data_IF_212066600650
#
_entry.id   IF_212066600650
#
_cell.length_a   1.000
_cell.length_b   1.000
_cell.length_c   1.000
_cell.angle_alpha   90.00
_cell.angle_beta   90.00
_cell.angle_gamma   90.00
#
_symmetry.space_group_name_H-M   'P 1'
#
loop_
_entity.id
_entity.type
_entity.pdbx_description
1 polymer ?
#
# COMPACT_ATOMS: atom_id res chain seq x y z
N UNK A 1 -13.00 17.03 12.83
CA UNK A 1 -13.57 16.83 13.84
C UNK A 1 -13.40 15.55 14.22
N UNK A 2 -13.32 14.10 13.81
CA UNK A 2 -12.99 12.77 14.42
C UNK A 2 -11.94 13.20 14.68
N UNK A 3 -10.74 13.35 13.55
CA UNK A 3 -9.16 13.14 14.10
C UNK A 3 -8.70 14.09 15.36
N UNK A 4 -9.22 15.15 15.57
CA UNK A 4 -9.35 16.08 16.25
C UNK A 4 -9.92 15.65 17.84
N UNK A 5 -10.78 14.78 18.20
CA UNK A 5 -10.68 14.15 19.11
C UNK A 5 -12.20 15.50 19.59
N UNK A 6 -13.20 15.55 18.95
CA UNK A 6 -14.37 16.24 18.83
C UNK A 6 -15.61 15.65 20.03
N UNK A 7 -15.98 15.73 20.71
CA UNK A 7 -17.09 15.06 21.80
C UNK A 7 -17.80 14.64 20.81
N UNK A 8 -18.74 13.25 20.77
CA UNK A 8 -19.33 12.75 20.36
C UNK A 8 -18.56 12.24 18.57
N UNK A 9 -17.37 12.41 18.10
CA UNK A 9 -16.82 11.50 17.27
C UNK A 9 -15.52 10.10 17.71
N UNK A 10 -15.63 9.08 16.66
CA UNK A 10 -14.75 8.76 16.71
C UNK A 10 -13.30 8.32 18.04
N UNK A 11 -13.34 9.69 17.38
CA UNK A 11 -11.34 9.73 17.56
C UNK A 11 -11.58 10.21 19.31
N UNK A 12 -12.06 10.73 19.57
CA UNK A 12 -12.62 11.05 20.60
C UNK A 12 -12.64 10.09 22.02
N UNK A 13 -13.57 9.13 21.29
CA UNK A 13 -14.10 7.88 22.54
C UNK A 13 -12.35 7.13 22.22
N UNK A 14 -11.76 6.68 21.80
CA UNK A 14 -10.29 6.24 20.88
C UNK A 14 -8.95 6.75 21.69
N UNK A 15 -9.06 8.12 21.17
CA UNK A 15 -7.75 9.31 21.88
C UNK A 15 -8.03 9.14 23.59
N UNK A 16 -9.17 9.17 24.21
CA UNK A 16 -9.70 9.44 25.40
C UNK A 16 -9.09 7.85 26.06
N UNK A 17 -9.28 7.20 25.82
CA UNK A 17 -9.05 5.48 26.41
C UNK A 17 -7.62 5.33 26.31
N UNK A 18 -6.74 5.80 25.19
CA UNK A 18 -5.30 5.70 25.24
C UNK A 18 -4.35 6.55 26.25
N UNK A 19 -4.94 8.18 26.26
CA UNK A 19 -5.05 8.75 27.04
C UNK A 19 -4.82 8.63 28.79
N UNK A 20 -5.89 7.64 29.31
CA UNK A 20 -6.32 7.27 30.20
C UNK A 20 -5.51 5.97 31.04
N UNK A 21 -5.52 5.34 29.97
CA UNK A 21 -4.65 3.77 30.13
C UNK A 21 -3.13 4.33 30.58
N UNK A 22 -2.41 5.16 30.08
CA UNK A 22 -1.26 5.67 29.78
C UNK A 22 -0.97 6.44 31.26
N UNK A 23 -2.18 7.57 31.74
CA UNK A 23 -2.47 7.94 32.94
C UNK A 23 -2.28 6.74 33.85
N UNK A 24 -2.98 5.58 34.07
CA UNK A 24 -3.35 5.07 34.82
C UNK A 24 -1.83 3.94 35.17
N UNK A 25 -1.01 3.98 33.72
CA UNK A 25 -0.12 2.64 34.21
C UNK A 25 1.00 3.86 34.72
N UNK A 26 1.10 5.11 35.02
CA UNK A 26 1.88 5.95 35.96
C UNK A 26 2.90 6.60 34.60
N UNK A 27 2.91 6.18 33.34
CA UNK A 27 3.40 6.70 32.15
C UNK A 27 3.43 8.48 32.00
N UNK A 28 3.78 9.20 33.12
CA UNK A 28 3.22 10.73 32.79
C UNK A 28 4.01 11.04 31.42
N UNK A 29 5.17 10.96 31.18
CA UNK A 29 6.23 11.44 30.13
C UNK A 29 5.68 10.87 29.06
N UNK A 30 5.11 10.12 28.59
CA UNK A 30 4.18 9.25 27.17
C UNK A 30 3.01 10.54 27.04
N UNK A 31 1.98 10.20 28.30
CA UNK A 31 0.96 11.13 28.62
C UNK A 31 1.37 12.19 28.09
N UNK A 32 2.51 13.12 28.74
CA UNK A 32 2.24 14.51 28.29
C UNK A 32 3.16 14.75 26.73
N UNK A 33 3.61 13.79 26.36
CA UNK A 33 3.52 13.70 24.34
C UNK A 33 2.72 13.28 23.98
N UNK A 34 2.07 12.58 24.21
CA UNK A 34 0.41 12.17 23.56
C UNK A 34 -0.33 13.30 23.86
N UNK A 35 -0.47 14.19 24.50
CA UNK A 35 -1.41 15.40 25.34
C UNK A 35 -0.63 16.44 23.77
N UNK A 36 0.61 16.52 23.52
CA UNK A 36 1.13 17.46 22.53
C UNK A 36 0.91 17.18 21.60
N UNK A 37 0.69 15.88 21.64
CA UNK A 37 0.68 15.61 19.70
C UNK A 37 -0.66 16.02 19.85
N UNK A 38 -1.66 14.93 20.21
CA UNK A 38 -3.35 15.54 20.18
C UNK A 38 -3.39 17.12 20.20
N UNK A 39 -2.98 18.10 20.66
CA UNK A 39 -2.88 19.50 20.30
C UNK A 39 -2.28 20.00 19.02
N UNK A 40 -1.32 19.62 18.52
CA UNK A 40 -0.35 19.73 17.63
C UNK A 40 -1.30 19.00 16.34
N UNK A 41 -2.14 17.61 16.56
CA UNK A 41 -2.80 17.24 15.20
C UNK A 41 -4.17 18.14 15.09
N UNK A 42 -4.64 18.72 16.22
CA UNK A 42 -5.65 19.28 15.84
C UNK A 42 -4.97 20.72 15.22
N UNK A 43 -4.67 21.72 15.83
CA UNK A 43 -3.61 22.93 15.23
C UNK A 43 -3.21 22.56 13.71
N UNK A 44 -2.49 21.58 13.10
CA UNK A 44 -2.16 21.38 11.96
C UNK A 44 -3.90 20.61 10.76
N UNK A 45 -3.87 19.74 11.45
CA UNK A 45 -4.71 19.12 10.31
C UNK A 45 -6.48 19.35 10.71
N UNK A 46 -6.77 20.32 12.12
CA UNK A 46 -7.97 20.21 13.04
C UNK A 46 -8.36 21.69 12.13
N UNK A 47 -7.34 22.58 11.84
CA UNK A 47 -7.40 24.24 11.55
C UNK A 47 -6.71 24.73 10.59
N UNK A 48 -5.31 24.44 11.04
CA UNK A 48 -4.56 24.91 9.74
C UNK A 48 -5.10 24.59 8.01
N UNK A 49 -5.17 23.16 8.06
CA UNK A 49 -5.62 22.54 6.44
C UNK A 49 -6.68 23.19 6.40
N UNK A 50 -7.71 23.03 7.18
CA UNK A 50 -9.02 23.68 6.25
C UNK A 50 -9.49 25.24 6.01
N UNK A 51 -8.98 26.30 6.96
CA UNK A 51 -8.39 27.48 7.00
C UNK A 51 -7.68 28.06 5.89
N UNK A 52 -6.71 27.06 5.38
CA UNK A 52 -5.42 27.69 4.12
C UNK A 52 -6.50 26.62 3.37
N UNK A 53 -7.30 26.15 3.22
CA UNK A 53 -7.58 25.65 1.90
C UNK A 53 -9.15 26.69 1.65
N UNK A 54 -9.78 27.10 2.54
CA UNK A 54 -11.68 27.44 2.47
C UNK A 54 -11.08 28.94 2.42
N UNK A 55 -10.35 29.66 3.92
CA UNK A 55 -10.02 31.09 3.92
C UNK A 55 -8.67 31.85 3.61
N UNK A 56 -7.79 31.19 2.93
CA UNK A 56 -6.64 31.91 2.23
C UNK A 56 -6.55 32.07 0.90
N UNK A 57 -5.96 32.22 -0.42
CA UNK A 57 -5.54 32.53 -1.62
C UNK A 57 -6.25 32.00 -2.20
N UNK A 58 -7.09 31.89 -2.96
CA UNK A 58 -7.46 31.57 -4.05
C UNK A 58 -7.06 31.35 -4.97
N UNK A 59 -6.42 30.10 -5.36
CA UNK A 59 -5.99 29.64 -6.50
C UNK A 59 -6.63 29.88 -7.81
N UNK A 60 -7.80 30.39 -8.04
CA UNK A 60 -8.47 30.18 -9.53
C UNK A 60 -9.15 29.64 -9.98
N UNK A 61 -8.67 28.33 -9.23
CA UNK A 61 -8.80 26.97 -9.69
C UNK A 61 -10.52 26.73 -9.42
N UNK A 62 -11.13 26.08 -10.33
CA UNK A 62 -12.66 26.07 -10.32
C UNK A 62 -12.66 24.19 -10.47
N UNK A 63 -12.94 23.50 -9.78
CA UNK A 63 -12.71 21.87 -9.72
C UNK A 63 -14.37 21.46 -9.32
N UNK A 64 -14.46 20.42 -10.42
CA UNK A 64 -16.13 19.74 -10.16
C UNK A 64 -15.81 19.25 -9.05
N UNK A 65 -17.39 19.14 -8.19
CA UNK A 65 -17.46 18.15 -7.51
C UNK A 65 -17.07 17.19 -7.30
N UNK A 66 -16.86 15.97 -6.29
CA UNK A 66 -17.03 14.87 -6.60
C UNK A 66 -17.87 13.63 -6.41
N UNK A 67 -17.36 13.01 -7.53
CA UNK A 67 -18.24 11.63 -8.08
C UNK A 67 -19.30 11.31 -6.84
N UNK A 68 -20.42 10.79 -7.47
CA UNK A 68 -21.45 9.92 -6.38
C UNK A 68 -21.29 9.22 -5.27
N UNK A 69 -19.91 8.07 -6.28
CA UNK A 69 -19.63 7.19 -5.47
C UNK A 69 -18.55 7.37 -4.28
N UNK A 70 -17.90 8.64 -4.39
CA UNK A 70 -16.60 8.84 -3.34
C UNK A 70 -17.71 10.19 -2.31
N UNK A 71 -18.75 10.65 -3.00
CA UNK A 71 -19.91 11.28 -1.74
C UNK A 71 -20.42 10.27 -0.68
N UNK A 72 -20.40 8.89 -1.31
CA UNK A 72 -21.52 7.67 -0.76
C UNK A 72 -20.47 7.27 0.27
N UNK A 73 -19.43 7.17 0.04
CA UNK A 73 -18.24 6.30 0.69
C UNK A 73 -17.83 7.45 1.70
N UNK A 74 -17.51 9.04 1.49
CA UNK A 74 -17.57 9.97 2.63
C UNK A 74 -18.61 9.99 3.34
N UNK A 75 -19.92 9.81 2.94
CA UNK A 75 -21.07 10.03 3.89
C UNK A 75 -21.07 8.52 4.56
N UNK A 76 -20.89 7.65 4.34
CA UNK A 76 -20.86 5.81 5.39
C UNK A 76 -19.62 6.39 5.93
N UNK A 77 -18.80 7.01 5.66
CA UNK A 77 -17.51 6.66 6.84
C UNK A 77 -17.89 7.91 7.98
N UNK A 78 -18.33 9.46 7.29
CA UNK A 78 -18.86 10.23 8.34
C UNK A 78 -19.62 10.05 8.97
N UNK A 79 -20.64 9.00 8.93
CA UNK A 79 -21.57 7.89 9.74
C UNK A 79 -21.08 7.26 10.83
N UNK A 80 -20.07 6.84 10.50
CA UNK A 80 -19.36 5.62 11.29
C UNK A 80 -18.59 6.72 12.42
N UNK A 81 -17.99 7.58 12.26
CA UNK A 81 -17.60 8.13 12.71
C UNK A 81 -17.98 8.81 13.82
N UNK A 82 -19.41 9.25 13.49
CA UNK A 82 -20.35 9.40 14.37
C UNK A 82 -20.41 8.55 15.11
N UNK A 83 -21.77 7.22 14.72
CA UNK A 83 -21.94 6.19 15.28
C UNK A 83 -21.02 5.61 16.72
N UNK A 84 -19.80 5.25 16.29
CA UNK A 84 -18.98 4.90 17.31
C UNK A 84 -18.75 5.64 18.16
N UNK A 85 -18.69 7.11 17.80
CA UNK A 85 -18.70 8.34 18.91
C UNK A 85 -19.93 8.50 19.55
N UNK A 86 -21.22 8.09 19.35
CA UNK A 86 -22.09 8.19 20.18
C UNK A 86 -22.19 7.10 21.02
N UNK A 87 -21.84 5.94 20.60
CA UNK A 87 -22.66 4.65 20.74
C UNK A 87 -20.99 4.17 20.69
N UNK A 88 -20.35 4.07 22.07
CA UNK A 88 -18.95 3.30 22.38
C UNK A 88 -18.82 1.98 22.61
N UNK A 89 -19.94 1.43 22.85
CA UNK A 89 -20.18 0.04 23.46
C UNK A 89 -19.89 -0.75 22.24
N UNK A 90 -20.09 -0.29 20.80
CA UNK A 90 -20.84 -0.84 19.21
C UNK A 90 -19.02 -0.90 19.16
N UNK A 91 -17.85 -0.25 19.47
CA UNK A 91 -16.57 -0.28 19.12
C UNK A 91 -16.31 -1.35 20.73
N UNK A 92 -16.67 -1.34 21.67
CA UNK A 92 -16.28 -2.23 22.70
C UNK A 92 -16.59 -3.66 22.52
N UNK A 93 -17.39 -4.19 22.19
CA UNK A 93 -17.80 -5.03 21.76
C UNK A 93 -17.12 -6.19 20.93
N UNK A 94 -16.17 -5.25 19.74
CA UNK A 94 -15.29 -6.15 18.68
C UNK A 94 -14.00 -6.11 19.11
N UNK A 95 -13.73 -5.38 20.77
CA UNK A 95 -12.39 -6.07 20.95
C UNK A 95 -12.47 -7.09 21.93
N UNK A 96 -11.19 -7.52 21.88
CA UNK A 96 -10.60 -8.64 21.69
C UNK A 96 -11.03 -9.20 23.79
N UNK A 97 -10.61 -8.37 24.33
CA UNK A 97 -10.55 -8.23 25.74
C UNK A 97 -11.55 -7.03 26.36
N UNK A 98 -12.33 -7.48 27.26
CA UNK A 98 -13.17 -6.84 28.18
C UNK A 98 -13.02 -5.07 28.55
N UNK A 99 -13.53 -4.33 28.16
CA UNK A 99 -12.93 -2.76 28.10
C UNK A 99 -14.12 -2.20 29.02
N UNK A 100 -14.02 -2.20 30.62
CA UNK A 100 -14.43 -1.75 31.39
C UNK A 100 -14.19 0.28 31.47
N UNK A 101 -14.57 0.94 30.24
CA UNK A 101 -14.24 2.15 30.30
C UNK A 101 -15.19 3.16 29.80
N UNK A 102 -15.66 4.40 30.23
CA UNK A 102 -16.41 5.25 30.31
C UNK A 102 -15.68 6.77 29.87
N UNK A 103 -15.74 6.87 28.20
CA UNK A 103 -14.83 7.89 27.47
C UNK A 103 -15.99 9.18 28.06
N UNK A 104 -17.66 9.11 28.52
CA UNK A 104 -17.85 10.49 28.63
C UNK A 104 -18.20 10.63 30.00
N UNK A 105 -17.12 10.95 30.72
CA UNK A 105 -16.84 11.76 31.87
C UNK A 105 -16.95 12.93 31.61
N UNK A 106 -16.61 13.91 32.73
CA UNK A 106 -17.45 15.15 32.59
C UNK A 106 -16.10 16.16 32.90
N UNK A 107 -14.79 15.28 33.53
CA UNK A 107 -13.60 15.18 33.57
C UNK A 107 -12.67 15.00 32.04
N UNK A 108 -12.93 14.06 31.28
CA UNK A 108 -12.56 14.10 29.74
C UNK A 108 -13.26 14.65 28.95
N UNK A 109 -14.67 15.09 28.92
CA UNK A 109 -15.16 16.15 28.35
C UNK A 109 -14.63 17.35 28.04
N UNK A 110 -14.41 18.07 29.63
CA UNK A 110 -14.42 19.26 29.82
C UNK A 110 -12.38 19.51 29.65
N UNK A 111 -11.25 18.45 29.97
CA UNK A 111 -10.04 18.91 29.56
C UNK A 111 -9.95 18.85 27.84
N UNK A 112 -10.86 17.67 27.48
CA UNK A 112 -10.69 17.83 25.42
C UNK A 112 -11.33 19.13 25.09
N UNK A 113 -12.58 19.50 25.39
CA UNK A 113 -12.75 21.24 25.01
C UNK A 113 -11.85 22.47 25.74
N UNK A 114 -11.07 22.12 26.66
CA UNK A 114 -10.20 23.03 27.22
C UNK A 114 -9.00 23.36 26.19
N UNK A 115 -8.16 21.79 25.76
CA UNK A 115 -7.32 21.81 25.26
C UNK A 115 -7.51 21.86 23.73
N UNK A 116 -9.10 21.61 23.48
CA UNK A 116 -9.10 22.42 21.77
C UNK A 116 -9.25 23.94 22.05
N UNK A 117 -10.09 24.29 23.07
CA UNK A 117 -10.16 25.99 22.78
C UNK A 117 -9.08 26.47 22.80
N UNK A 118 -7.78 26.07 23.54
CA UNK A 118 -6.92 26.74 23.81
C UNK A 118 -6.14 26.90 22.27
N UNK A 119 -5.84 25.36 21.54
CA UNK A 119 -5.22 25.48 20.67
C UNK A 119 -5.75 26.15 19.54
N UNK A 120 -7.32 26.52 19.73
CA UNK A 120 -7.91 27.07 18.31
C UNK A 120 -7.55 28.97 18.82
N UNK A 121 -7.46 28.78 20.01
CA UNK A 121 -7.06 30.47 20.56
C UNK A 121 -5.93 30.65 20.34
N UNK A 122 -4.78 29.79 20.46
CA UNK A 122 -3.59 30.22 20.06
C UNK A 122 -3.21 30.77 18.59
N UNK A 123 -3.71 29.58 18.09
CA UNK A 123 -3.83 29.64 16.46
C UNK A 123 -4.41 31.42 15.67
N UNK A 124 -5.85 31.24 16.76
CA UNK A 124 -6.36 32.69 16.56
C UNK A 124 -5.33 33.95 16.62
N UNK A 125 -5.20 34.12 17.69
CA UNK A 125 -3.74 35.09 17.90
C UNK A 125 -2.89 34.89 17.46
N UNK A 126 -1.52 34.05 16.64
CA UNK A 126 -0.79 34.08 15.79
C UNK A 126 -1.35 34.23 14.28
N UNK A 127 -2.48 34.33 14.11
CA UNK A 127 -3.06 34.49 13.20
C UNK A 127 -3.33 35.92 12.73
N UNK A 128 -3.91 36.81 13.80
CA UNK A 128 -4.10 38.16 13.98
C UNK A 128 -3.02 38.83 13.75
N UNK A 129 -2.29 38.34 14.88
CA UNK A 129 -0.98 39.41 15.25
C UNK A 129 0.19 39.23 13.96
N UNK A 130 0.22 38.41 12.60
CA UNK A 130 0.47 38.02 11.82
C UNK A 130 2.03 37.07 11.86
N UNK A 131 2.33 36.67 13.15
CA UNK A 131 2.99 35.74 13.40
C UNK A 131 3.16 34.62 12.84
N UNK A 132 2.20 33.85 12.26
CA UNK A 132 1.69 32.98 11.66
C UNK A 132 2.93 33.04 10.82
N UNK A 133 3.86 31.58 10.65
CA UNK A 133 4.66 31.20 9.34
C UNK A 133 4.24 31.60 8.24
N UNK A 134 4.51 32.33 7.00
CA UNK A 134 4.22 31.63 5.83
C UNK A 134 3.79 30.77 4.92
N UNK A 135 3.38 30.72 3.90
CA UNK A 135 3.05 29.28 3.45
C UNK A 135 4.71 29.17 2.31
N UNK A 136 5.74 28.63 2.23
CA UNK A 136 6.74 28.30 1.90
C UNK A 136 6.51 27.45 0.66
N UNK A 137 6.21 27.73 -0.53
CA UNK A 137 6.44 26.91 -2.11
C UNK A 137 7.38 25.44 -1.44
N UNK A 138 7.37 24.58 -1.30
CA UNK A 138 7.80 23.26 -1.43
C UNK A 138 7.34 22.27 -2.44
N UNK A 139 8.48 21.72 -2.77
CA UNK A 139 8.56 20.40 -4.15
C UNK A 139 7.92 19.42 -2.74
N UNK A 140 6.75 18.25 -2.35
CA UNK A 140 7.06 17.27 -1.87
C UNK A 140 7.45 16.36 -3.06
N UNK A 141 8.22 15.47 -2.43
CA UNK A 141 8.50 14.60 -3.76
C UNK A 141 8.18 12.80 -2.83
N UNK A 142 6.84 13.04 -3.41
CA UNK A 142 6.33 12.12 -3.24
C UNK A 142 6.34 10.53 -3.10
N UNK A 143 5.99 9.68 -2.40
CA UNK A 143 7.09 8.07 -2.99
C UNK A 143 6.37 8.18 -4.76
N UNK A 144 5.59 8.27 -5.37
CA UNK A 144 5.43 8.12 -6.30
C UNK A 144 6.55 8.49 -7.25
N UNK A 145 7.04 9.46 -7.23
CA UNK A 145 8.87 9.60 -7.92
C UNK A 145 9.62 8.16 -7.80
N UNK A 146 9.57 7.02 -6.79
CA UNK A 146 10.50 6.21 -7.01
C UNK A 146 10.27 5.39 -8.19
N UNK A 147 8.70 4.89 -7.79
CA UNK A 147 7.95 4.31 -9.22
C UNK A 147 7.38 4.87 -10.49
N UNK A 148 7.66 6.45 -10.73
CA UNK A 148 7.43 6.45 -11.79
C UNK A 148 8.75 7.54 -12.24
N UNK A 149 9.70 7.99 -11.91
CA UNK A 149 10.53 8.46 -12.42
C UNK A 149 12.30 7.20 -11.93
N UNK A 150 12.47 7.24 -10.63
CA UNK A 150 13.55 6.31 -10.43
C UNK A 150 13.68 5.04 -11.26
N UNK A 151 12.94 4.15 -10.95
CA UNK A 151 12.55 3.05 -11.34
C UNK A 151 12.33 2.74 -12.92
N UNK A 152 11.93 3.29 -13.67
CA UNK A 152 11.77 3.63 -15.52
C UNK A 152 13.21 4.43 -15.82
N UNK A 153 13.75 4.91 -15.17
CA UNK A 153 14.76 5.42 -15.45
C UNK A 153 16.20 4.28 -15.43
N UNK A 154 15.98 4.10 -14.05
CA UNK A 154 16.94 2.72 -13.78
C UNK A 154 17.23 1.59 -14.72
N UNK A 155 15.88 1.06 -14.96
CA UNK A 155 15.67 -0.08 -15.92
C UNK A 155 16.39 0.13 -17.45
N UNK A 156 16.04 1.37 -18.00
CA UNK A 156 16.10 1.90 -19.24
C UNK A 156 17.78 1.99 -19.12
N UNK A 157 18.13 2.46 -18.18
CA UNK A 157 19.66 2.68 -18.11
C UNK A 157 20.59 1.40 -18.01
N UNK A 158 19.64 0.50 -17.71
CA UNK A 158 19.99 -1.17 -17.60
C UNK A 158 19.95 -1.41 -18.94
N UNK A 159 19.06 -1.29 -19.43
CA UNK A 159 18.81 -1.84 -20.94
C UNK A 159 19.84 -1.31 -21.74
N UNK A 160 19.72 -0.03 -22.09
CA UNK A 160 20.86 0.97 -22.65
C UNK A 160 22.28 0.21 -22.51
N UNK A 161 22.93 -0.23 -21.42
CA UNK A 161 23.92 -0.65 -21.04
C UNK A 161 24.09 -2.09 -21.55
N UNK A 162 23.16 -3.13 -21.54
CA UNK A 162 22.89 -4.16 -22.36
C UNK A 162 22.80 -3.95 -23.24
N UNK A 163 22.35 -3.73 -24.10
CA UNK A 163 21.90 -3.14 -25.57
C UNK A 163 23.47 -2.69 -26.31
N UNK A 164 24.00 -2.11 -25.49
CA UNK A 164 25.37 -1.56 -26.01
C UNK A 164 26.68 -2.61 -26.58
N UNK A 165 26.38 -3.65 -25.33
CA UNK A 165 27.07 -5.06 -25.40
C UNK A 165 26.70 -6.08 -26.43
N UNK A 166 25.42 -5.98 -26.34
CA UNK A 166 25.09 -7.08 -27.47
C UNK A 166 24.80 -7.10 -29.33
N UNK A 167 25.58 -5.99 -30.15
CA UNK A 167 26.48 -6.54 -30.90
C UNK A 167 27.58 -7.20 -31.39
N UNK A 168 28.07 -7.41 -30.22
CA UNK A 168 29.29 -7.84 -30.01
C UNK A 168 29.96 -9.52 -30.07
N UNK A 169 28.61 -9.58 -29.01
CA UNK A 169 28.47 -11.21 -28.72
C UNK A 169 27.36 -12.05 -29.95
N UNK A 170 26.46 -11.55 -30.39
CA UNK A 170 25.69 -12.37 -31.62
C UNK A 170 26.33 -12.63 -32.77
N UNK A 171 27.04 -12.19 -33.44
CA UNK A 171 28.33 -12.68 -34.09
C UNK A 171 28.92 -14.11 -34.11
N UNK A 172 29.37 -13.99 -32.95
CA UNK A 172 29.87 -15.14 -32.02
C UNK A 172 28.80 -16.40 -31.88
N UNK A 173 27.42 -15.96 -31.40
CA UNK A 173 26.37 -16.69 -30.64
C UNK A 173 25.69 -17.76 -32.16
N UNK A 174 25.49 -16.54 -32.93
CA UNK A 174 24.60 -17.28 -34.61
C UNK A 174 25.91 -18.09 -34.79
N UNK A 175 27.28 -17.60 -35.12
CA UNK A 175 28.09 -19.05 -35.82
C UNK A 175 28.13 -20.24 -34.97
N UNK A 176 28.04 -20.26 -33.57
CA UNK A 176 27.76 -21.64 -32.31
C UNK A 176 26.93 -22.08 -32.92
N UNK A 177 25.34 -21.48 -32.95
CA UNK A 177 24.38 -22.26 -32.67
C UNK A 177 24.27 -22.70 -34.67
N UNK A 178 24.49 -22.24 -35.37
CA UNK A 178 24.78 -22.46 -36.93
C UNK A 178 25.72 -24.18 -36.70
N UNK A 179 26.98 -24.03 -36.12
CA UNK A 179 27.88 -24.99 -36.61
C UNK A 179 27.39 -26.37 -35.44
N UNK A 180 26.58 -25.95 -34.19
CA UNK A 180 25.40 -26.72 -33.27
C UNK A 180 24.45 -27.99 -34.15
N UNK A 181 23.89 -26.89 -34.91
CA UNK A 181 22.93 -27.44 -35.73
C UNK A 181 23.39 -28.02 -36.99
N UNK A 182 24.30 -27.89 -37.56
CA UNK A 182 25.60 -28.80 -38.99
C UNK A 182 25.60 -29.67 -38.19
N UNK A 183 26.51 -29.81 -37.16
CA UNK A 183 27.00 -31.14 -36.19
C UNK A 183 26.03 -32.12 -35.93
N UNK A 184 24.54 -31.50 -35.27
CA UNK A 184 23.07 -32.25 -35.26
C UNK A 184 22.60 -32.62 -36.84
N UNK A 185 22.93 -32.64 -37.66
CA UNK A 185 21.97 -32.42 -39.35
C UNK A 185 23.49 -33.76 -39.68
N UNK A 186 24.43 -33.56 -39.24
CA UNK A 186 25.66 -34.72 -39.62
C UNK A 186 25.27 -36.11 -39.20
N UNK A 187 24.68 -35.56 -37.42
CA UNK A 187 24.32 -37.32 -36.86
C UNK A 187 22.60 -37.48 -37.23
N UNK A 188 22.21 -37.03 -37.38
CA UNK A 188 20.71 -37.44 -37.56
C UNK A 188 19.78 -36.17 -38.97
N UNK A 189 20.54 -36.90 -39.91
CA UNK A 189 20.13 -36.05 -40.90
C UNK A 189 19.32 -37.37 -41.87
N UNK A 190 18.60 -36.48 -43.08
CA UNK A 190 17.45 -37.33 -43.55
C UNK A 190 17.95 -38.98 -43.94
N UNK A 191 19.85 -39.08 -44.23
CA UNK A 191 20.23 -40.05 -44.57
C UNK A 191 21.22 -40.67 -43.27
N UNK A 192 20.31 -40.74 -42.20
CA UNK A 192 21.14 -41.32 -41.05
C UNK A 192 20.49 -42.39 -41.08
N UNK A 193 20.95 -43.41 -40.53
CA UNK A 193 20.90 -45.27 -40.07
C UNK A 193 19.10 -45.65 -39.67
N UNK A 194 18.60 -44.22 -39.26
CA UNK A 194 16.83 -44.64 -38.92
C UNK A 194 16.19 -44.15 -40.03
N UNK A 195 16.26 -44.24 -40.92
CA UNK A 195 15.84 -43.72 -42.38
C UNK A 195 15.80 -44.54 -43.49
N UNK A 196 16.43 -45.32 -42.93
CA UNK A 196 16.54 -47.17 -44.35
C UNK A 196 15.46 -47.55 -43.68
N UNK A 197 14.10 -47.60 -44.93
CA UNK A 197 13.06 -48.40 -44.30
C UNK A 197 13.34 -50.54 -43.97
N UNK A 198 13.25 -50.34 -42.77
CA UNK A 198 13.34 -51.43 -42.21
C UNK A 198 12.49 -53.01 -42.66
N UNK A 199 13.02 -53.94 -43.11
CA UNK A 199 12.30 -55.48 -43.50
C UNK A 199 10.97 -55.66 -42.98
N UNK A 200 9.85 -55.16 -43.81
CA UNK A 200 8.60 -55.79 -42.80
C UNK A 200 8.49 -56.73 -42.01
N UNK A 201 9.42 -57.72 -42.15
CA UNK A 201 9.55 -59.29 -41.36
C UNK A 201 10.09 -59.01 -39.88
N UNK A 202 10.81 -57.67 -39.65
CA UNK A 202 11.76 -57.24 -38.87
C UNK A 202 11.01 -56.76 -37.45
N UNK A 203 9.93 -56.17 -38.04
CA UNK A 203 8.91 -55.47 -37.41
C UNK A 203 8.19 -56.31 -36.71
N UNK A 204 7.62 -57.45 -37.66
CA UNK A 204 6.72 -58.63 -36.80
C UNK A 204 7.18 -59.37 -36.10
N UNK A 205 8.62 -59.65 -35.91
CA UNK A 205 9.55 -60.23 -34.96
C UNK A 205 9.29 -60.05 -33.76
N UNK A 206 9.48 -58.47 -33.79
CA UNK A 206 9.25 -57.59 -32.40
C UNK A 206 7.98 -57.66 -31.84
N UNK A 207 7.50 -57.08 -32.82
CA UNK A 207 5.98 -57.20 -32.43
C UNK A 207 5.46 -58.40 -31.93
N UNK A 208 5.68 -59.38 -32.11
CA UNK A 208 5.56 -60.82 -31.68
C UNK A 208 6.58 -61.37 -30.20
N UNK A 209 7.49 -60.77 -30.62
CA UNK A 209 8.30 -61.09 -29.06
C UNK A 209 7.39 -60.24 -27.85
N UNK A 210 7.02 -59.05 -27.75
CA UNK A 210 7.01 -57.71 -27.46
C UNK A 210 5.11 -58.95 -26.94
N UNK A 211 4.16 -59.01 -27.66
CA UNK A 211 3.27 -59.87 -27.38
C UNK A 211 3.54 -61.24 -26.75
N UNK A 212 4.29 -61.85 -26.56
CA UNK A 212 4.65 -63.27 -26.36
C UNK A 212 4.88 -62.85 -24.94
N UNK A 213 6.54 -61.73 -24.67
CA UNK A 213 6.67 -61.22 -23.29
C UNK A 213 5.25 -60.43 -22.57
N UNK A 214 4.53 -59.75 -23.26
CA UNK A 214 3.11 -59.76 -22.37
C UNK A 214 2.13 -60.53 -22.24
N UNK A 215 2.35 -61.29 -22.53
CA UNK A 215 0.99 -62.91 -22.63
C UNK A 215 1.72 -63.35 -21.38
N UNK A 216 3.43 -63.65 -21.52
CA UNK A 216 3.61 -64.67 -20.12
C UNK A 216 4.17 -63.68 -19.06
N UNK A 217 4.41 -62.79 -19.09
CA UNK A 217 3.72 -61.44 -17.65
C UNK A 217 2.19 -60.97 -17.31
N UNK A 218 1.22 -61.58 -17.93
CA UNK A 218 -0.43 -61.46 -18.03
C UNK A 218 -0.55 -62.31 -17.36
N UNK A 219 -0.23 -63.65 -17.36
CA UNK A 219 -0.93 -65.10 -16.76
C UNK A 219 -0.08 -65.69 -16.00
N UNK A 220 1.44 -64.74 -15.46
CA UNK A 220 2.08 -65.66 -14.30
C UNK A 220 0.88 -64.52 -12.98
#
# INVERSE_FOLDING_TARGET
ASISAFPLFSGFVSKSLILTAVAVEHHWFVWLVLLFASAGVFHHSGIKIPYFAFFAHDSGIRCQEAPRNMLIAMGLTAFLCLFIGMVPSALYALLPYEVDYAPYTTAHVITQLQLLMFSALAFTILMRTGLYPPELRSVNLDSDWFYRKLLPAGIQRIIAIGSYYQPHLSARRQRRIAAFIDELYKHHGPEGRFARTWPTGSMVLWVAILLASCLLFYYQ
#
